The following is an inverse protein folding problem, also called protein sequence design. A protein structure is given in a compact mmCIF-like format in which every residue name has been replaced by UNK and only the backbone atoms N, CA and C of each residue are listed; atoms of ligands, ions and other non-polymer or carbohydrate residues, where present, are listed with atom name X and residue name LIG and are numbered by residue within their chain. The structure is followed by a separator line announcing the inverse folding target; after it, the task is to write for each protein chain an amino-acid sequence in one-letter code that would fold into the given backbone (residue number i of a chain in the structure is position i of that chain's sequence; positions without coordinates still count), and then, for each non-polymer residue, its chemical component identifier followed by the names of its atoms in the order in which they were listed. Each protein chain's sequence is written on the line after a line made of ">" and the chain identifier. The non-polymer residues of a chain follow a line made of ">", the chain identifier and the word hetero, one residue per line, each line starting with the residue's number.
data_IF_659511929300
#
_entry.id   IF_659511929300
#
_cell.length_a   1.000
_cell.length_b   1.000
_cell.length_c   1.000
_cell.angle_alpha   90.00
_cell.angle_beta   90.00
_cell.angle_gamma   90.00
#
_symmetry.space_group_name_H-M   'P 1'
#
loop_
_entity.id
_entity.type
_entity.pdbx_description
1 polymer ?
#
# COMPACT_ATOMS: atom_id res chain seq x y z
N UNK A 1 -22.28 -2.16 20.35
CA UNK A 1 -20.73 -3.37 20.33
C UNK A 1 -20.31 -2.94 21.14
N UNK A 2 -19.72 -3.36 22.38
CA UNK A 2 -18.54 -3.71 23.49
C UNK A 2 -17.40 -2.92 22.75
N UNK A 3 -16.54 -1.71 23.10
CA UNK A 3 -15.24 -1.95 22.88
C UNK A 3 -14.53 -2.41 22.42
N UNK A 4 -14.10 -3.93 23.22
CA UNK A 4 -13.36 -4.41 22.71
C UNK A 4 -13.40 -5.95 21.54
N UNK A 5 -15.11 -5.77 21.28
CA UNK A 5 -15.21 -6.54 20.35
C UNK A 5 -15.30 -5.70 18.45
N UNK A 6 -15.45 -4.31 18.57
CA UNK A 6 -14.47 -3.45 17.53
C UNK A 6 -13.58 -3.76 17.60
N UNK A 7 -12.53 -3.22 18.38
CA UNK A 7 -10.99 -3.62 18.62
C UNK A 7 -10.81 -5.23 17.85
N UNK A 8 -11.00 -5.84 18.04
CA UNK A 8 -10.89 -7.36 17.57
C UNK A 8 -10.99 -7.43 16.35
N UNK A 9 -12.55 -7.11 15.58
CA UNK A 9 -13.13 -6.85 14.63
C UNK A 9 -11.51 -6.30 13.61
N UNK A 10 -11.23 -4.64 14.24
CA UNK A 10 -10.13 -4.10 13.54
C UNK A 10 -8.60 -5.26 13.01
N UNK A 11 -8.34 -5.73 14.39
CA UNK A 11 -7.54 -6.47 14.19
C UNK A 11 -7.39 -7.74 13.21
N UNK A 12 -8.69 -8.24 13.31
CA UNK A 12 -8.61 -9.49 12.15
C UNK A 12 -8.59 -9.00 10.70
N UNK A 13 -9.21 -7.70 10.37
CA UNK A 13 -9.39 -7.02 9.25
C UNK A 13 -7.91 -6.46 8.72
N UNK A 14 -7.24 -6.16 9.81
CA UNK A 14 -5.84 -5.86 9.49
C UNK A 14 -5.32 -6.93 8.83
N UNK A 15 -5.08 -7.81 9.79
CA UNK A 15 -4.36 -9.10 9.61
C UNK A 15 -4.58 -9.87 8.13
N UNK A 16 -5.91 -9.76 8.01
CA UNK A 16 -6.60 -10.24 6.64
C UNK A 16 -5.45 -9.49 5.38
N UNK A 17 -5.55 -8.49 5.10
CA UNK A 17 -5.20 -7.25 4.54
C UNK A 17 -3.57 -7.83 4.51
N UNK A 18 -2.81 -7.72 5.50
CA UNK A 18 -1.56 -8.38 5.35
C UNK A 18 -0.71 -9.18 4.79
N UNK A 19 -1.90 -10.26 5.14
CA UNK A 19 -2.11 -11.81 4.75
C UNK A 19 -2.72 -11.70 3.31
N UNK A 20 -3.11 -10.88 2.43
CA UNK A 20 -3.80 -10.82 1.32
C UNK A 20 -2.65 -9.81 0.45
N UNK A 21 -1.67 -9.07 0.78
CA UNK A 21 -0.70 -8.10 0.64
C UNK A 21 0.44 -9.05 0.24
N UNK A 22 0.76 -9.64 1.18
CA UNK A 22 2.01 -10.62 1.30
C UNK A 22 2.14 -11.56 0.03
N UNK A 23 0.72 -12.17 -0.08
CA UNK A 23 0.12 -13.49 -0.49
C UNK A 23 -0.19 -13.08 -2.37
N UNK A 24 -0.45 -11.70 -3.02
CA UNK A 24 -0.88 -11.36 -3.98
C UNK A 24 0.26 -10.26 -4.71
N UNK A 25 1.24 -9.70 -3.27
CA UNK A 25 2.14 -9.06 -4.30
C UNK A 25 3.33 -10.01 -5.03
N UNK A 26 3.75 -11.04 -4.72
CA UNK A 26 4.48 -11.88 -5.49
C UNK A 26 4.15 -12.69 -6.83
N UNK A 27 2.47 -12.89 -6.24
CA UNK A 27 2.48 -13.75 -7.88
C UNK A 27 1.90 -12.90 -8.90
N UNK A 28 2.02 -11.29 -8.53
CA UNK A 28 1.50 -10.57 -10.04
C UNK A 28 2.79 -9.46 -9.80
N UNK A 29 4.11 -10.13 -9.67
CA UNK A 29 5.28 -9.47 -9.85
C UNK A 29 5.73 -9.17 -10.88
N UNK A 30 5.75 -8.24 -11.21
CA UNK A 30 6.61 -7.55 -12.63
C UNK A 30 8.10 -7.15 -12.36
N UNK A 31 8.54 -7.66 -12.76
CA UNK A 31 10.13 -7.17 -12.92
C UNK A 31 10.72 -5.80 -12.48
N UNK A 32 10.99 -5.97 -11.04
CA UNK A 32 10.78 -3.97 -10.26
C UNK A 32 9.87 -3.29 -9.74
N UNK A 33 8.73 -4.44 -10.05
CA UNK A 33 7.20 -3.31 -10.48
C UNK A 33 6.90 -4.39 -8.87
N UNK A 34 5.59 -3.82 -7.95
CA UNK A 34 4.93 -4.33 -7.25
C UNK A 34 3.38 -3.53 -7.42
N UNK A 35 2.74 -4.19 -8.97
CA UNK A 35 1.33 -3.64 -8.50
C UNK A 35 0.29 -3.92 -7.79
N UNK A 36 0.57 -4.87 -7.36
CA UNK A 36 -0.41 -5.62 -6.58
C UNK A 36 -0.04 -4.99 -4.78
N UNK A 37 0.34 -4.48 -4.67
CA UNK A 37 0.88 -4.06 -3.15
C UNK A 37 0.27 -2.33 -3.21
N UNK A 38 -0.12 -1.86 -4.52
CA UNK A 38 -0.57 -0.85 -4.60
C UNK A 38 -1.75 -1.03 -4.90
N UNK A 39 -2.59 -1.93 -5.55
CA UNK A 39 -3.67 -2.35 -4.85
C UNK A 39 -4.43 -1.89 -3.73
N UNK A 40 -3.22 -3.06 -2.67
CA UNK A 40 -4.14 -3.49 -1.60
C UNK A 40 -4.08 -1.96 -1.10
N UNK A 41 -2.80 -1.51 -0.56
CA UNK A 41 -2.60 -0.01 -0.78
C UNK A 41 -3.70 0.86 -0.61
N UNK A 42 -4.29 1.21 -1.82
CA UNK A 42 -5.71 2.12 -2.36
C UNK A 42 -6.83 1.57 -1.80
N UNK A 43 -7.14 -0.05 -1.60
CA UNK A 43 -8.54 -0.76 -1.06
C UNK A 43 -8.23 -0.63 0.60
N UNK A 44 -7.03 -0.61 0.96
CA UNK A 44 -6.64 -0.60 2.78
C UNK A 44 -6.91 0.87 3.07
N UNK A 45 -6.39 1.89 2.32
CA UNK A 45 -6.42 3.12 2.92
C UNK A 45 -8.49 3.56 2.67
N UNK A 46 -8.72 2.45 1.29
CA UNK A 46 -10.46 3.40 1.57
C UNK A 46 -11.04 2.69 2.79
N UNK A 47 -10.37 1.38 2.91
CA UNK A 47 -11.35 0.30 3.77
C UNK A 47 -11.15 0.88 5.82
N UNK A 48 -9.73 0.97 5.78
CA UNK A 48 -8.83 0.88 6.73
C UNK A 48 -8.74 2.49 7.48
N UNK A 49 -8.62 3.20 6.53
CA UNK A 49 -7.96 4.98 6.68
C UNK A 49 -6.54 4.79 6.88
N UNK A 50 -5.90 5.96 6.91
CA UNK A 50 -4.47 6.20 7.04
C UNK A 50 -3.75 5.58 8.07
N UNK A 51 -3.94 5.50 9.41
CA UNK A 51 -2.62 5.12 10.22
C UNK A 51 -3.05 3.63 10.02
N UNK A 52 -4.62 2.62 9.78
CA UNK A 52 -4.12 1.59 9.78
C UNK A 52 -3.63 0.60 8.13
N UNK A 53 -4.06 1.71 7.61
CA UNK A 53 -3.10 0.85 5.89
C UNK A 53 -1.57 1.54 6.18
N UNK A 54 -1.29 2.48 6.66
CA UNK A 54 0.01 2.58 6.97
C UNK A 54 0.49 1.20 7.85
N UNK A 55 0.16 1.00 9.13
CA UNK A 55 0.50 -0.09 9.95
C UNK A 55 0.52 -1.58 9.21
N UNK A 56 -0.49 -2.02 8.34
CA UNK A 56 -0.86 -3.25 7.63
C UNK A 56 0.57 -2.98 6.22
N UNK A 57 1.07 -1.68 5.52
CA UNK A 57 1.65 -1.98 4.59
C UNK A 57 3.23 -2.12 5.32
N UNK A 58 3.62 -1.37 6.53
CA UNK A 58 5.04 -1.62 7.15
C UNK A 58 4.62 -2.93 7.60
N UNK A 59 3.75 -3.39 8.43
CA UNK A 59 4.34 -4.83 8.67
C UNK A 59 3.98 -6.22 7.73
N UNK A 60 3.57 -5.32 6.39
CA UNK A 60 3.69 -6.58 5.32
C UNK A 60 5.13 -6.76 4.32
N UNK A 61 5.29 -4.84 4.01
CA UNK A 61 6.92 -4.90 4.08
C UNK A 61 7.96 -5.21 5.05
N UNK A 62 7.83 -5.72 6.07
CA UNK A 62 8.57 -6.67 6.58
C UNK A 62 8.23 -7.94 6.72
N UNK A 63 7.60 -8.62 6.41
CA UNK A 63 7.51 -9.92 6.29
C UNK A 63 7.96 -10.13 5.28
N UNK A 64 7.76 -9.71 4.32
CA UNK A 64 8.32 -9.57 2.68
C UNK A 64 9.61 -9.42 2.69
N UNK A 65 10.18 -8.11 3.30
CA UNK A 65 11.49 -8.50 2.94
C UNK A 65 12.27 -9.71 4.23
N UNK A 66 11.92 -10.26 5.21
CA UNK A 66 12.62 -11.38 5.78
C UNK A 66 12.11 -12.47 5.33
N UNK A 67 11.13 -12.78 4.08
CA UNK A 67 10.39 -14.31 4.03
C UNK A 67 10.60 -14.18 2.32
N UNK A 68 10.52 -13.29 1.84
CA UNK A 68 10.82 -13.26 0.42
C UNK A 68 12.57 -12.69 -0.24
N UNK A 69 13.29 -12.21 0.56
CA UNK A 69 14.43 -11.23 0.32
C UNK A 69 13.99 -10.26 -0.49
N UNK A 70 13.01 -9.27 -0.26
CA UNK A 70 12.83 -8.48 -1.01
C UNK A 70 13.54 -7.16 -0.40
N UNK A 71 14.39 -6.31 -1.16
CA UNK A 71 14.88 -5.20 -0.77
C UNK A 71 14.42 -4.26 0.12
N UNK A 72 14.80 -3.62 1.11
CA UNK A 72 13.75 -2.06 1.63
C UNK A 72 13.07 -1.18 1.06
N UNK A 73 13.88 -1.20 -0.52
CA UNK A 73 12.76 0.24 -1.03
C UNK A 73 11.48 -0.58 -0.91
N UNK A 74 10.65 -1.79 -0.54
CA UNK A 74 9.81 -2.11 -0.62
C UNK A 74 8.64 -1.16 0.92
N UNK A 75 9.60 -1.32 1.73
CA UNK A 75 8.92 -0.21 2.88
C UNK A 75 8.89 0.81 2.76
N UNK A 76 9.68 1.90 1.83
CA UNK A 76 9.70 3.24 1.79
C UNK A 76 8.53 3.20 0.22
N UNK A 77 8.24 2.32 -0.58
CA UNK A 77 7.52 2.60 -1.47
C UNK A 77 5.94 2.06 -0.98
N UNK A 78 6.13 1.18 -0.30
CA UNK A 78 4.24 0.79 0.40
C UNK A 78 3.65 1.86 1.67
N UNK A 79 4.65 2.08 2.52
CA UNK A 79 4.46 3.09 3.87
C UNK A 79 3.78 4.03 3.27
N UNK A 80 4.67 5.29 2.49
CA UNK A 80 4.19 6.10 2.25
C UNK A 80 2.87 6.05 1.03
N UNK A 81 2.97 5.16 0.37
CA UNK A 81 1.35 5.30 -0.13
C UNK A 81 0.46 4.88 0.26
N UNK A 82 0.52 3.74 1.17
CA UNK A 82 -0.82 3.46 2.10
C UNK A 82 -0.80 4.49 2.73
N UNK A 83 -0.50 5.46 3.22
CA UNK A 83 -0.63 6.71 4.22
C UNK A 83 -1.53 7.60 3.39
N UNK A 84 -0.84 7.96 2.35
CA UNK A 84 -1.19 9.06 1.77
C UNK A 84 -2.58 8.66 1.01
N UNK A 85 -2.67 7.47 0.40
CA UNK A 85 -3.95 6.92 0.18
C UNK A 85 -5.33 6.87 0.82
N UNK A 86 -4.79 6.71 2.37
CA UNK A 86 -5.66 6.75 3.38
C UNK A 86 -5.82 8.11 3.59
N UNK A 87 -5.04 8.88 3.76
CA UNK A 87 -5.37 10.58 4.05
C UNK A 87 -6.05 10.83 3.05
N UNK A 88 -5.79 11.38 2.10
CA UNK A 88 -6.62 11.61 0.31
C UNK A 88 -7.80 11.60 0.52
N UNK A 89 -8.23 9.82 0.51
CA UNK A 89 -9.57 9.13 1.14
C UNK A 89 -10.19 9.76 1.87
N UNK A 90 -9.65 9.73 3.53
CA UNK A 90 -10.67 10.79 4.27
C UNK A 90 -11.19 12.02 3.93
N UNK A 91 -10.27 12.78 3.56
CA UNK A 91 -10.76 13.92 2.92
C UNK A 91 -11.51 14.06 1.84
N UNK A 92 -11.57 13.65 1.02
CA UNK A 92 -11.66 13.57 -0.60
C UNK A 92 -12.86 12.33 -0.56
N UNK A 93 -13.47 11.53 0.42
CA UNK A 93 -14.42 10.45 0.26
C UNK A 93 -14.68 9.40 -1.12
N UNK A 94 -13.15 10.03 -2.12
CA UNK A 94 -13.92 9.19 -3.52
C UNK A 94 -12.38 8.66 -3.83
N UNK A 95 -12.61 7.50 -4.85
CA UNK A 95 -11.38 6.50 -5.26
C UNK A 95 -10.39 7.20 -5.75
N UNK A 96 -10.99 8.09 -6.14
CA UNK A 96 -9.77 8.86 -6.98
C UNK A 96 -8.69 9.76 -5.65
N UNK A 97 -9.29 10.20 -5.46
CA UNK A 97 -8.58 10.66 -4.04
C UNK A 97 -7.43 9.99 -3.29
N UNK A 98 -8.08 8.76 -3.15
CA UNK A 98 -7.26 7.48 -2.54
C UNK A 98 -5.86 7.13 -3.82
N UNK A 99 -6.23 7.10 -5.11
CA UNK A 99 -5.50 6.68 -5.87
C UNK A 99 -4.65 7.80 -6.25
N UNK A 100 -4.65 9.12 -6.12
CA UNK A 100 -4.03 10.14 -6.64
C UNK A 100 -2.75 9.89 -5.18
N UNK A 101 -3.62 9.36 -3.46
CA UNK A 101 -2.12 9.61 -2.20
C UNK A 101 -1.39 8.48 -2.94
N UNK A 102 -1.67 7.36 -3.63
CA UNK A 102 -1.14 6.27 -3.59
C UNK A 102 0.06 6.41 -4.48
N UNK A 103 -0.35 7.19 -5.91
CA UNK A 103 0.71 7.71 -6.71
C UNK A 103 1.86 8.60 -6.37
N UNK A 104 1.29 9.28 -5.62
CA UNK A 104 2.17 10.83 -4.92
C UNK A 104 3.18 9.96 -3.42
N UNK A 105 2.25 8.54 -3.24
CA UNK A 105 3.34 8.31 -1.71
C UNK A 105 3.99 7.00 -2.43
N UNK A 106 3.61 6.42 -3.46
CA UNK A 106 4.63 5.22 -3.92
C UNK A 106 5.22 5.74 -4.85
N UNK A 107 4.91 6.27 -5.59
CA UNK A 107 5.18 6.58 -7.07
C UNK A 107 6.29 7.67 -7.11
N UNK A 108 6.30 8.74 -6.06
CA UNK A 108 6.68 9.77 -6.01
C UNK A 108 7.85 9.83 -4.90
N UNK A 109 7.40 10.14 -3.66
CA UNK A 109 8.03 10.26 -2.56
C UNK A 109 8.56 8.48 -2.44
N UNK A 110 7.56 7.56 -1.89
CA UNK A 110 8.62 6.80 -1.73
C UNK A 110 9.69 6.36 -2.62
N UNK A 111 9.74 6.31 -4.17
CA UNK A 111 10.51 6.05 -4.99
C UNK A 111 12.03 6.75 -4.82
N UNK A 112 11.52 8.43 -4.51
CA UNK A 112 12.90 8.71 -3.84
C UNK A 112 13.48 8.95 -2.77
N UNK A 113 12.74 8.64 -1.80
CA UNK A 113 12.95 8.41 -0.55
C UNK A 113 13.79 6.89 -0.91
N UNK A 114 13.74 5.82 -1.32
CA UNK A 114 13.76 4.66 -1.89
C UNK A 114 15.88 4.46 -2.19
N UNK A 115 16.10 6.10 -2.71
CA UNK A 115 17.40 6.09 -3.26
C UNK A 115 18.20 6.09 -1.73
N UNK A 116 18.50 7.02 -1.01
CA UNK A 116 19.31 6.79 -0.04
C UNK A 116 19.01 5.46 0.93
N UNK A 117 17.92 5.03 1.23
CA UNK A 117 17.82 3.99 1.95
C UNK A 117 18.50 2.36 1.16
N UNK A 118 18.25 2.44 -0.19
CA UNK A 118 19.16 1.22 -0.78
C UNK A 118 20.38 1.70 -0.71
N UNK A 119 21.26 2.88 -0.53
CA UNK A 119 22.67 3.34 -0.59
C UNK A 119 23.15 2.84 0.64
N UNK A 120 22.11 3.06 1.48
CA UNK A 120 22.61 2.56 2.86
C UNK A 120 22.46 1.04 3.12
N UNK A 121 21.85 1.11 2.39
CA UNK A 121 21.72 -0.55 2.63
C UNK A 121 22.77 -1.73 1.45
N UNK A 122 23.34 -0.97 0.77
CA UNK A 122 23.80 -1.95 -0.40
C UNK A 122 25.36 -1.35 -0.27
N UNK A 123 25.61 -0.37 0.49
CA UNK A 123 27.24 0.06 0.64
C UNK A 123 27.49 0.81 -0.69
N UNK A 124 26.57 1.15 -1.77
CA UNK A 124 27.21 1.70 -2.73
C UNK A 124 26.87 2.53 -3.24
N UNK A 125 26.92 3.73 -3.20
CA UNK A 125 26.40 5.07 -4.18
C UNK A 125 26.14 5.03 -5.62
N UNK A 126 27.22 4.09 -6.01
CA UNK A 126 27.91 4.05 -7.72
C UNK A 126 26.64 3.33 -8.65
N UNK A 127 26.75 4.99 -9.52
CA UNK A 127 25.23 4.98 -10.71
C UNK A 127 24.59 4.85 -10.03
N UNK A 128 23.75 5.04 -9.47
CA UNK A 128 22.58 5.30 -8.54
C UNK A 128 22.45 6.78 -8.87
N UNK A 129 20.81 7.21 -9.59
CA UNK A 129 20.47 8.59 -9.29
C UNK A 129 19.48 8.30 -8.32
N UNK A 130 18.95 9.86 -8.02
CA UNK A 130 17.58 9.92 -7.23
C UNK A 130 16.36 9.24 -7.85
N UNK A 131 15.85 9.61 -9.05
CA UNK A 131 15.21 8.93 -9.98
C UNK A 131 15.32 7.51 -10.69
N UNK A 132 15.75 6.78 -10.07
CA UNK A 132 16.48 5.38 -10.72
C UNK A 132 15.28 4.40 -10.45
N UNK A 133 14.81 4.98 -8.96
CA UNK A 133 13.52 3.82 -8.83
C UNK A 133 12.20 4.22 -9.29
N UNK A 134 11.92 5.85 -9.80
CA UNK A 134 10.92 6.39 -9.97
C UNK A 134 9.51 5.84 -11.06
N UNK A 135 10.87 5.57 -12.25
CA UNK A 135 10.01 4.88 -13.71
C UNK A 135 9.21 3.55 -12.84
N UNK A 136 10.29 2.65 -12.21
CA UNK A 136 8.84 1.75 -11.55
C UNK A 136 8.45 1.78 -11.08
N UNK A 137 8.16 2.40 -10.02
CA UNK A 137 6.95 2.70 -9.02
C UNK A 137 6.31 3.70 -9.60
N UNK A 138 6.11 4.32 -10.32
CA UNK A 138 5.12 5.14 -11.09
C UNK A 138 4.45 4.41 -11.87
N UNK A 139 4.81 3.67 -13.03
CA UNK A 139 4.39 2.43 -13.07
C UNK A 139 3.74 1.28 -12.70
N UNK A 140 4.04 0.94 -11.65
CA UNK A 140 3.52 0.26 -10.94
C UNK A 140 2.14 1.00 -10.18
N UNK A 141 2.21 1.94 -9.30
CA UNK A 141 1.29 2.73 -9.14
C UNK A 141 0.03 2.84 -9.80
N UNK A 142 0.31 3.33 -11.15
CA UNK A 142 -0.43 3.26 -12.49
C UNK A 142 -1.48 2.23 -12.62
N UNK A 143 -0.73 0.89 -13.22
CA UNK A 143 -1.04 -0.43 -13.00
C UNK A 143 -2.37 -0.72 -11.72
N UNK A 144 -1.73 -0.80 -10.62
CA UNK A 144 -2.54 -1.04 -9.40
C UNK A 144 -3.55 0.04 -9.13
N UNK A 145 -3.55 1.37 -9.70
CA UNK A 145 -4.99 1.75 -9.69
C UNK A 145 -5.90 1.63 -10.74
N UNK A 146 -5.40 1.25 -11.91
CA UNK A 146 -6.32 0.38 -12.88
C UNK A 146 -7.08 -0.52 -12.40
N UNK A 147 -6.23 -1.73 -11.54
CA UNK A 147 -6.67 -2.73 -10.90
C UNK A 147 -7.34 -2.89 -9.97
N UNK A 148 -7.27 -1.79 -9.16
CA UNK A 148 -8.42 -1.42 -7.58
C UNK A 148 -9.24 -0.61 -7.99
N UNK A 149 -9.09 0.27 -9.51
CA UNK A 149 -10.42 0.41 -10.15
C UNK A 149 -11.46 -0.28 -9.97
N UNK A 150 -11.15 -1.23 -10.61
CA UNK A 150 -11.83 -2.70 -11.54
C UNK A 150 -12.65 -3.19 -9.92
N UNK A 151 -11.68 -3.31 -8.68
CA UNK A 151 -11.99 -4.05 -7.94
C UNK A 151 -12.88 -3.24 -6.79
N UNK A 152 -12.35 -2.03 -6.48
CA UNK A 152 -13.24 -0.93 -6.26
C UNK A 152 -14.88 -1.33 -6.50
N UNK A 153 -14.70 -1.32 -7.58
CA UNK A 153 -16.40 -0.88 -8.47
C UNK A 153 -17.44 -2.30 -7.80
N UNK A 154 -16.41 -3.46 -7.67
CA UNK A 154 -17.26 -4.78 -7.72
C UNK A 154 -17.46 -4.59 -5.77
N UNK A 155 -16.44 -4.29 -4.71
CA UNK A 155 -16.45 -4.32 -3.65
C UNK A 155 -17.09 -2.91 -2.89
N UNK A 156 -17.51 -2.05 -3.55
CA UNK A 156 -18.25 -1.24 -2.85
C UNK A 156 -19.84 -1.31 -3.18
N UNK A 157 -20.34 -2.22 -3.53
CA UNK A 157 -21.73 -2.99 -3.90
C UNK A 157 -22.19 -3.89 -2.62
N UNK A 158 -20.70 -4.27 -1.83
CA UNK A 158 -20.78 -5.47 -1.44
C UNK A 158 -21.23 -5.42 0.04
N UNK A 159 -22.13 -5.30 1.48
CA UNK A 159 -22.72 -5.08 2.14
C UNK A 159 -21.52 -5.07 3.33
N UNK A 160 -20.49 -6.54 3.04
CA UNK A 160 -19.50 -6.40 3.98
C UNK A 160 -18.43 -5.40 4.04
N UNK A 161 -18.31 -4.40 2.86
CA UNK A 161 -17.14 -3.89 2.28
C UNK A 161 -17.68 -2.34 3.26
N UNK A 162 -19.00 -2.00 3.11
CA UNK A 162 -19.50 -1.10 3.85
C UNK A 162 -19.41 -1.01 5.09
N UNK A 163 -19.59 -2.05 6.15
CA UNK A 163 -19.86 -2.62 7.34
C UNK A 163 -18.44 -2.47 7.59
N UNK A 164 -17.40 -2.77 6.58
CA UNK A 164 -15.99 -3.17 7.47
C UNK A 164 -15.83 -1.62 8.05
N UNK A 165 -15.77 -0.05 6.51
CA UNK A 165 -15.86 0.59 6.60
C UNK A 165 -16.20 1.53 7.82
N UNK A 166 -17.78 0.98 8.35
CA UNK A 166 -17.83 1.31 9.30
C UNK A 166 -17.16 1.33 10.59
N UNK A 167 -16.50 0.35 10.91
CA UNK A 167 -15.60 0.14 12.17
C UNK A 167 -14.13 1.05 12.05
N UNK A 168 -13.83 1.96 11.25
CA UNK A 168 -12.88 2.62 10.98
C UNK A 168 -13.08 3.78 11.03
N UNK A 169 -14.41 3.94 10.12
CA UNK A 169 -14.33 5.79 10.42
C UNK A 169 -15.95 6.26 10.88
#
# INVERSE_FOLDING_TARGET
>A
MRKHQLQVHKLTILSMMIALDVVLTPIFRIEGMAPMSSVVNILAGIMMGPVYALVMATVTAFIRMTTQGIPPLALTGATFGALLAGLFYKYGRKFYFSALGEILGTGIIGSIVSYPVMVLFTGSAAKLSWFIYTPRFFGATLIGTAISFIAFRFLIKQEFFKKVQGYFF
#
